data_IF_045426311046
#
_entry.id   IF_045426311046
#
_cell.length_a   1.000
_cell.length_b   1.000
_cell.length_c   1.000
_cell.angle_alpha   90.00
_cell.angle_beta   90.00
_cell.angle_gamma   90.00
#
_symmetry.space_group_name_H-M   'P 1'
#
loop_
_entity.id
_entity.type
_entity.pdbx_description
1 polymer ?
#
# COMPACT_ATOMS: atom_id res chain seq x y z
N UNK A 1 3.52 -46.42 7.54
CA UNK A 1 3.77 -46.61 6.17
C UNK A 1 2.29 -46.55 6.00
N UNK A 2 1.24 -45.25 6.31
CA UNK A 2 0.22 -45.10 6.07
C UNK A 2 -0.14 -44.25 4.84
N UNK A 3 -0.92 -45.05 3.87
CA UNK A 3 -1.24 -44.76 2.62
C UNK A 3 -2.40 -43.30 2.42
N UNK A 4 -2.33 -42.55 2.85
CA UNK A 4 -3.23 -41.20 2.29
C UNK A 4 -3.87 -41.39 1.08
N UNK A 5 -4.82 -42.23 0.97
CA UNK A 5 -5.83 -42.05 -0.27
C UNK A 5 -6.23 -40.74 -1.17
N UNK A 6 -6.34 -40.26 -2.68
CA UNK A 6 -6.33 -39.05 -3.27
C UNK A 6 -7.65 -37.97 -2.79
N UNK A 7 -6.88 -36.30 -2.42
CA UNK A 7 -8.25 -35.51 -2.53
C UNK A 7 -8.16 -35.50 -4.08
N UNK A 8 -9.06 -35.54 -4.63
CA UNK A 8 -9.83 -35.47 -5.70
C UNK A 8 -10.06 -33.46 -6.12
N UNK A 9 -9.67 -32.83 -6.45
CA UNK A 9 -9.46 -31.05 -6.58
C UNK A 9 -11.09 -31.25 -7.38
N UNK A 10 -12.00 -30.42 -6.28
CA UNK A 10 -13.60 -30.35 -7.06
C UNK A 10 -13.42 -28.94 -7.45
N UNK A 11 -13.86 -28.51 -8.58
CA UNK A 11 -13.65 -27.02 -9.49
C UNK A 11 -15.05 -26.39 -9.22
N UNK A 12 -14.38 -25.42 -8.01
CA UNK A 12 -15.92 -24.82 -8.08
C UNK A 12 -16.22 -23.71 -9.19
N UNK A 13 -16.76 -24.08 -10.15
CA UNK A 13 -17.63 -23.30 -10.81
C UNK A 13 -18.63 -22.58 -10.17
N UNK A 14 -19.07 -21.40 -9.94
CA UNK A 14 -19.94 -21.11 -9.34
C UNK A 14 -20.29 -19.70 -10.24
N UNK A 15 -21.21 -19.83 -10.66
CA UNK A 15 -22.27 -18.47 -11.30
C UNK A 15 -23.00 -17.84 -10.54
N UNK A 16 -22.33 -16.77 -9.62
CA UNK A 16 -22.55 -16.56 -8.48
C UNK A 16 -24.27 -15.17 -9.00
N UNK A 17 -25.02 -15.31 -8.92
CA UNK A 17 -26.05 -14.18 -8.98
C UNK A 17 -25.95 -13.46 -8.06
N UNK A 18 -25.63 -11.89 -8.47
CA UNK A 18 -25.62 -11.01 -7.86
C UNK A 18 -26.46 -10.22 -7.16
N UNK A 19 -26.64 -10.59 -5.44
CA UNK A 19 -27.58 -10.24 -4.39
C UNK A 19 -27.19 -8.50 -4.55
N UNK A 20 -28.42 -7.86 -4.45
CA UNK A 20 -28.11 -6.52 -4.51
C UNK A 20 -27.99 -6.52 -2.84
N UNK A 21 -27.48 -6.34 -1.97
CA UNK A 21 -27.09 -6.12 -0.99
C UNK A 21 -25.34 -5.09 -0.50
N UNK A 22 -25.73 -4.35 -0.34
CA UNK A 22 -24.36 -2.99 0.03
C UNK A 22 -22.94 -4.09 0.13
N UNK A 23 -22.33 -4.39 -0.35
CA UNK A 23 -20.99 -5.01 -0.01
C UNK A 23 -20.26 -4.62 -1.23
N UNK A 24 -20.23 -2.99 -1.97
CA UNK A 24 -18.97 -2.27 -3.27
C UNK A 24 -17.87 -2.03 -2.89
N UNK A 25 -17.86 -2.27 -1.30
CA UNK A 25 -16.35 -1.98 -0.82
C UNK A 25 -15.78 -3.12 -0.33
N UNK A 26 -16.44 -4.69 -0.59
CA UNK A 26 -15.76 -5.94 -0.65
C UNK A 26 -14.98 -5.62 -2.00
N UNK A 27 -13.79 -6.33 -1.97
CA UNK A 27 -12.98 -6.69 -3.10
C UNK A 27 -13.56 -7.55 -4.06
N UNK A 28 -13.43 -6.90 -5.07
CA UNK A 28 -14.02 -8.20 -6.61
C UNK A 28 -12.80 -9.41 -6.40
N UNK A 29 -13.60 -10.70 -6.44
CA UNK A 29 -12.25 -11.34 -7.02
C UNK A 29 -11.53 -11.19 -7.97
N UNK A 30 -10.42 -10.51 -8.04
CA UNK A 30 -9.55 -10.43 -9.05
C UNK A 30 -8.68 -12.08 -9.19
N UNK A 31 -8.65 -12.16 -10.59
CA UNK A 31 -7.96 -13.15 -10.76
C UNK A 31 -6.47 -13.11 -10.36
N UNK A 32 -6.32 -13.12 -9.28
CA UNK A 32 -4.81 -13.27 -8.64
C UNK A 32 -4.26 -14.73 -8.30
N UNK A 33 -2.94 -14.97 -8.87
CA UNK A 33 -2.48 -16.28 -8.49
C UNK A 33 -2.45 -16.70 -7.63
N UNK A 34 -3.15 -17.74 -6.63
CA UNK A 34 -3.38 -18.41 -5.57
C UNK A 34 -1.36 -18.04 -4.73
N UNK A 35 -1.29 -17.22 -3.87
CA UNK A 35 0.21 -17.34 -3.17
C UNK A 35 0.96 -16.34 -3.35
N UNK A 36 0.07 -15.03 -4.69
CA UNK A 36 0.64 -13.60 -4.84
C UNK A 36 0.43 -12.55 -3.46
N UNK A 37 1.30 -11.82 -3.21
CA UNK A 37 1.40 -10.99 -1.95
C UNK A 37 0.38 -9.34 -2.21
N UNK A 38 -1.03 -9.54 -1.18
CA UNK A 38 -1.86 -8.64 -1.16
C UNK A 38 -1.47 -7.74 -0.54
N UNK A 39 -1.29 -6.26 -0.38
CA UNK A 39 -1.06 -5.07 0.86
C UNK A 39 -2.84 -4.91 0.95
N UNK A 40 -2.49 -5.01 2.19
CA UNK A 40 -3.66 -4.32 2.85
C UNK A 40 -3.65 -2.90 3.17
N UNK A 41 -5.07 -2.49 2.89
CA UNK A 41 -5.28 -0.75 3.77
C UNK A 41 -4.39 -0.13 4.34
N UNK A 42 -3.78 0.50 5.16
CA UNK A 42 -3.81 0.79 6.38
C UNK A 42 -4.75 1.49 6.67
N UNK A 43 -5.86 1.94 6.43
CA UNK A 43 -7.18 2.79 6.98
C UNK A 43 -8.30 2.01 7.69
N UNK A 44 -8.52 0.90 6.55
CA UNK A 44 -9.41 0.02 6.50
C UNK A 44 -9.30 -1.85 6.91
N UNK A 45 -8.31 -1.84 6.60
CA UNK A 45 -7.78 -3.03 6.60
C UNK A 45 -8.27 -4.18 5.50
N UNK A 46 -8.52 -3.47 4.90
CA UNK A 46 -8.73 -4.52 3.35
C UNK A 46 -7.75 -4.38 2.53
N UNK A 47 -7.80 -5.48 2.02
CA UNK A 47 -7.19 -5.94 0.88
C UNK A 47 -6.81 -5.22 -0.71
N UNK A 48 -6.05 -4.81 -1.18
CA UNK A 48 -6.28 -3.48 -2.29
C UNK A 48 -6.50 -3.95 -3.39
N UNK A 49 -6.64 -3.80 -4.30
CA UNK A 49 -7.29 -3.85 -5.55
C UNK A 49 -6.80 -2.80 -6.83
N UNK A 50 -6.87 -1.65 -6.26
CA UNK A 50 -6.65 -0.94 -6.92
C UNK A 50 -6.04 -0.09 -5.54
N UNK A 51 -4.88 1.21 -5.86
CA UNK A 51 -4.37 2.12 -5.33
C UNK A 51 -5.29 3.42 -5.65
N UNK A 52 -4.49 3.92 -4.40
CA UNK A 52 -5.20 5.41 -4.80
C UNK A 52 -3.56 5.81 -4.11
N UNK A 53 -2.57 6.60 -4.80
CA UNK A 53 -1.30 7.01 -4.57
C UNK A 53 -1.29 8.45 -4.51
N UNK A 54 -0.72 9.09 -3.47
CA UNK A 54 -1.27 10.36 -3.22
C UNK A 54 -0.22 11.66 -3.59
N UNK A 55 -0.32 11.81 -4.15
CA UNK A 55 0.54 13.42 -4.57
C UNK A 55 0.66 14.48 -3.64
N UNK A 56 1.60 14.98 -3.13
CA UNK A 56 3.07 14.50 -3.57
C UNK A 56 3.91 13.45 -2.85
N UNK A 57 2.73 13.18 -1.74
CA UNK A 57 4.07 12.42 -0.60
C UNK A 57 4.03 11.03 -1.19
N UNK A 58 3.62 10.08 -1.75
CA UNK A 58 3.53 8.81 -2.16
C UNK A 58 3.15 7.75 -1.21
N UNK A 59 2.22 8.02 -0.41
CA UNK A 59 1.58 7.44 0.27
C UNK A 59 0.47 6.30 -0.66
N UNK A 60 0.27 4.90 -0.45
CA UNK A 60 -0.79 4.07 -1.33
C UNK A 60 -1.72 3.76 -0.29
N UNK A 61 -2.97 3.88 -0.31
CA UNK A 61 -3.79 2.86 0.27
C UNK A 61 -5.18 2.23 -0.50
N UNK A 62 -6.21 1.88 -0.25
CA UNK A 62 -6.93 1.40 -1.16
C UNK A 62 -7.63 2.87 -2.02
N UNK A 63 -8.13 2.68 -2.71
CA UNK A 63 -8.96 4.00 -3.94
C UNK A 63 -9.67 4.58 -3.32
N UNK A 64 -11.01 3.69 -2.63
CA UNK A 64 -12.19 3.95 -1.76
C UNK A 64 -11.46 5.44 -0.43
N UNK A 65 -10.38 4.84 0.23
CA UNK A 65 -9.76 5.26 1.47
C UNK A 65 -8.79 6.94 1.28
N UNK A 66 -8.45 6.94 -0.34
CA UNK A 66 -7.67 7.66 -0.65
C UNK A 66 -8.63 8.88 -1.29
N UNK A 67 -9.83 8.72 -1.78
CA UNK A 67 -11.14 9.28 -2.30
C UNK A 67 -11.72 9.93 -0.96
N UNK A 68 -11.93 9.68 -0.34
CA UNK A 68 -12.88 9.58 1.23
C UNK A 68 -11.62 10.31 2.52
N UNK A 69 -10.74 10.67 1.94
CA UNK A 69 -9.55 10.94 3.12
C UNK A 69 -9.40 12.52 2.92
N UNK A 70 -10.34 13.51 1.58
CA UNK A 70 -10.36 14.73 2.21
C UNK A 70 -8.88 15.32 1.22
N UNK A 71 -8.08 16.21 2.05
CA UNK A 71 -7.23 17.25 1.35
C UNK A 71 -5.60 16.60 2.35
N UNK A 72 -5.86 15.27 2.66
CA UNK A 72 -4.61 15.25 3.90
C UNK A 72 -4.31 13.71 4.15
N UNK A 73 -3.09 13.42 3.98
CA UNK A 73 -2.57 12.23 4.05
C UNK A 73 -2.67 11.72 5.91
N UNK A 74 -3.32 10.62 5.76
CA UNK A 74 -3.15 10.25 7.14
C UNK A 74 -1.81 9.51 7.80
N UNK A 75 -1.28 9.34 7.05
CA UNK A 75 0.62 8.30 7.67
C UNK A 75 1.51 9.87 7.68
N UNK A 76 0.89 10.94 6.58
CA UNK A 76 2.70 12.00 7.01
C UNK A 76 2.06 13.32 7.14
N UNK A 77 0.47 13.73 7.32
CA UNK A 77 -0.10 14.60 7.51
C UNK A 77 0.05 16.14 6.56
N UNK A 78 0.83 15.19 5.37
CA UNK A 78 0.77 16.51 4.34
C UNK A 78 -0.25 16.94 3.81
N UNK A 79 -0.41 17.93 2.77
CA UNK A 79 -1.40 18.06 2.33
C UNK A 79 -1.25 17.26 0.28
N UNK A 80 -2.91 16.63 0.26
CA UNK A 80 -2.64 15.67 -1.10
C UNK A 80 -3.16 16.86 -2.58
N UNK A 81 -2.37 17.14 -2.75
CA UNK A 81 -2.86 17.65 -4.31
C UNK A 81 -3.51 16.67 -5.28
N UNK A 82 -3.23 15.38 -5.32
CA UNK A 82 -4.36 14.65 -6.33
C UNK A 82 -3.94 12.89 -6.06
N UNK A 83 -4.52 12.02 -6.40
CA UNK A 83 -5.03 10.84 -6.43
C UNK A 83 -4.05 10.30 -7.61
N UNK A 84 -3.45 9.39 -7.42
CA UNK A 84 -2.86 8.77 -8.65
C UNK A 84 -3.40 7.09 -9.06
N UNK A 85 -4.75 7.15 -9.66
CA UNK A 85 -5.09 5.83 -9.24
C UNK A 85 -3.91 4.56 -10.26
N UNK A 86 -3.91 3.14 -9.54
CA UNK A 86 -3.19 2.43 -9.87
C UNK A 86 -3.99 1.16 -9.73
N UNK A 87 -3.97 0.37 -10.65
CA UNK A 87 -4.43 -1.06 -10.54
C UNK A 87 -3.26 -1.90 -10.08
N UNK A 88 -3.34 -2.64 -9.53
CA UNK A 88 -2.55 -3.70 -9.37
C UNK A 88 -2.39 -5.08 -9.40
N UNK A 89 -3.69 -5.00 -10.48
CA UNK A 89 -3.36 -6.26 -11.49
C UNK A 89 -2.97 -6.19 -12.84
N UNK A 90 -2.61 -4.94 -13.24
CA UNK A 90 -1.79 -4.09 -14.28
C UNK A 90 -0.49 -3.60 -13.96
N UNK A 91 -0.42 -3.10 -12.51
CA UNK A 91 1.00 -2.86 -12.64
C UNK A 91 1.21 -3.20 -11.67
N UNK A 92 2.56 -3.84 -10.73
CA UNK A 92 3.11 -3.82 -9.38
C UNK A 92 3.59 -2.29 -8.66
N UNK A 93 3.33 -2.42 -7.22
CA UNK A 93 3.49 -1.43 -6.58
C UNK A 93 4.62 -1.74 -5.51
N UNK A 94 5.50 -0.79 -5.03
CA UNK A 94 6.91 -1.26 -4.27
C UNK A 94 5.99 -0.73 -2.47
N UNK A 95 5.75 -0.73 -1.86
CA UNK A 95 5.91 0.12 -0.58
C UNK A 95 6.91 -0.58 0.36
N UNK A 96 7.49 0.40 0.94
CA UNK A 96 8.52 0.41 2.17
C UNK A 96 7.67 0.18 3.46
N UNK A 97 7.98 -1.23 4.02
CA UNK A 97 6.84 -1.65 5.01
C UNK A 97 7.53 -1.04 6.02
N UNK A 98 8.20 0.36 5.90
CA UNK A 98 7.68 1.24 7.85
C UNK A 98 6.76 2.55 7.23
N UNK A 99 7.31 3.29 6.64
CA UNK A 99 6.51 4.46 6.05
C UNK A 99 5.51 4.11 4.93
N UNK A 100 5.58 3.13 4.02
CA UNK A 100 3.74 2.98 3.60
C UNK A 100 4.36 3.94 1.97
N UNK A 101 5.08 4.50 1.78
CA UNK A 101 5.81 5.18 0.64
C UNK A 101 6.02 4.00 -0.52
N UNK A 102 5.32 4.30 -1.30
CA UNK A 102 4.95 3.60 -2.77
C UNK A 102 6.01 4.09 -3.92
N UNK A 103 7.00 3.19 -4.14
CA UNK A 103 7.52 3.33 -5.58
C UNK A 103 6.85 2.33 -6.86
N UNK A 104 7.23 2.71 -7.70
CA UNK A 104 6.96 2.53 -9.20
C UNK A 104 7.60 1.39 -9.61
N UNK A 105 8.53 0.85 -9.13
CA UNK A 105 9.82 -0.05 -9.51
C UNK A 105 10.13 -0.55 -8.22
N UNK A 106 10.84 -1.67 -8.18
CA UNK A 106 11.58 -2.20 -7.42
C UNK A 106 13.06 -2.09 -7.09
N UNK A 107 13.63 -1.68 -8.15
CA UNK A 107 14.87 -0.65 -8.33
C UNK A 107 14.98 0.35 -7.79
N UNK A 108 13.82 1.50 -7.51
CA UNK A 108 14.07 2.75 -6.84
C UNK A 108 13.67 2.57 -5.49
N UNK A 109 13.00 2.13 -4.88
CA UNK A 109 12.72 1.20 -3.71
C UNK A 109 14.04 0.62 -3.28
N UNK A 110 14.80 -0.56 -4.01
CA UNK A 110 15.73 -0.76 -3.05
C UNK A 110 17.10 0.51 -3.41
N UNK A 111 17.26 1.44 -4.22
CA UNK A 111 18.13 2.54 -4.57
C UNK A 111 18.04 3.24 -2.89
N UNK A 112 16.61 3.71 -2.88
CA UNK A 112 16.07 4.56 -2.02
C UNK A 112 16.63 4.19 -0.11
N UNK A 113 16.65 2.55 -0.49
CA UNK A 113 16.58 2.04 0.87
C UNK A 113 18.18 1.79 1.14
N UNK A 114 18.93 1.50 -0.02
CA UNK A 114 20.61 1.74 0.50
C UNK A 114 21.24 3.08 0.07
N UNK A 115 20.47 4.03 -0.12
CA UNK A 115 20.65 5.39 0.08
C UNK A 115 20.75 6.16 1.09
N UNK A 116 19.66 5.30 2.18
CA UNK A 116 19.31 5.32 3.65
C UNK A 116 20.37 4.51 4.62
N UNK A 117 21.55 3.89 4.12
CA UNK A 117 21.98 2.88 4.64
C UNK A 117 20.83 1.57 5.66
N UNK A 118 19.70 1.22 4.47
CA UNK A 118 19.01 0.74 5.17
C UNK A 118 17.99 0.64 6.12
N UNK A 119 18.12 2.31 6.27
CA UNK A 119 16.96 3.05 7.39
C UNK A 119 15.46 3.51 6.68
N UNK A 120 14.63 3.26 7.46
CA UNK A 120 12.85 3.96 6.75
C UNK A 120 13.40 5.16 5.86
N UNK A 121 12.56 5.36 5.20
CA UNK A 121 12.47 6.09 4.13
C UNK A 121 12.22 7.84 4.15
N UNK A 122 11.52 8.05 5.56
CA UNK A 122 11.54 8.83 6.19
C UNK A 122 12.95 9.53 7.04
N UNK A 123 13.90 8.64 7.27
CA UNK A 123 15.07 8.62 8.05
C UNK A 123 15.97 9.84 7.65
N UNK A 124 16.12 10.16 6.62
CA UNK A 124 16.59 11.08 5.52
C UNK A 124 16.50 12.97 6.23
N UNK A 125 15.12 12.97 7.01
CA UNK A 125 15.10 14.49 6.97
C UNK A 125 15.39 15.11 7.81
N UNK A 126 16.41 14.35 8.57
CA UNK A 126 16.71 15.20 9.85
C UNK A 126 18.01 15.98 9.98
N UNK A 127 18.58 15.89 8.71
CA UNK A 127 20.07 16.67 8.27
C UNK A 127 19.66 17.97 7.50
N UNK A 128 18.18 18.68 7.72
CA UNK A 128 18.54 20.28 7.24
C UNK A 128 17.78 21.06 8.81
N UNK A 129 17.67 20.63 9.84
CA UNK A 129 17.41 21.54 11.00
C UNK A 129 19.09 21.69 11.47
N UNK A 130 19.66 22.87 11.06
CA UNK A 130 20.78 23.45 11.75
C UNK A 130 20.42 23.81 12.92
N UNK A 131 21.07 23.23 13.43
CA UNK A 131 20.84 23.61 15.43
C UNK A 131 21.22 25.25 15.29
N UNK A 132 20.19 26.30 16.14
CA UNK A 132 21.18 27.79 16.59
C UNK A 132 22.04 26.85 17.17
N UNK A 133 23.01 27.09 16.92
CA UNK A 133 24.20 27.09 17.95
C UNK A 133 23.96 28.53 18.81
N UNK A 134 24.18 28.06 20.81
CA UNK A 134 24.47 28.83 21.58
C UNK A 134 23.18 29.57 21.85
N UNK A 135 22.06 28.58 22.78
CA UNK A 135 21.79 29.50 23.67
C UNK A 135 22.57 29.08 25.45
N UNK A 136 23.44 29.49 25.67
CA UNK A 136 24.00 29.38 27.02
C UNK A 136 22.76 30.31 28.04
N UNK A 137 22.55 29.81 28.73
CA UNK A 137 21.77 30.11 30.00
C UNK A 137 22.70 30.88 30.66
N UNK A 138 22.61 32.09 31.20
CA UNK A 138 23.36 33.05 31.56
C UNK A 138 22.61 32.51 33.46
#
# INVERSE_FOLDING_TARGET
>A
MTKVKGLRASEAGGDGKASSGGGGYLGKALDRKPGSKVHMCARCDSPVAIYGRLIPCHHAFSLQCAEEMGTTCYLCFQQIEGIERVDASKQPLYLCGVCGVSYKSKEELLERVQANGGKCCRGGEEKKMMRPTGAKYA
#
